data_IF_332748684634
#
_entry.id   IF_332748684634
#
_cell.length_a   1.000
_cell.length_b   1.000
_cell.length_c   1.000
_cell.angle_alpha   90.00
_cell.angle_beta   90.00
_cell.angle_gamma   90.00
#
_symmetry.space_group_name_H-M   'P 1'
#
loop_
_entity.id
_entity.type
_entity.pdbx_description
1 polymer ?
#
# COMPACT_ATOMS: atom_id res chain seq x y z
N UNK A 1 12.14 -36.37 -20.60
CA UNK A 1 12.06 -36.80 -19.12
C UNK A 1 10.83 -37.21 -18.48
N UNK A 2 10.30 -38.37 -18.39
CA UNK A 2 8.94 -38.65 -17.75
C UNK A 2 8.97 -38.42 -15.94
N UNK A 3 8.07 -37.17 -15.75
CA UNK A 3 7.93 -37.14 -13.68
C UNK A 3 6.70 -37.66 -13.20
N UNK A 4 7.39 -38.55 -12.45
CA UNK A 4 6.41 -39.37 -11.33
C UNK A 4 6.04 -38.40 -10.35
N UNK A 5 4.64 -38.16 -9.99
CA UNK A 5 4.61 -37.36 -9.05
C UNK A 5 4.80 -38.34 -7.35
N UNK A 6 5.75 -37.59 -6.31
CA UNK A 6 5.66 -38.29 -5.14
C UNK A 6 4.25 -38.07 -4.35
N UNK A 7 4.05 -39.21 -3.96
CA UNK A 7 2.53 -39.60 -2.82
C UNK A 7 2.45 -38.18 -1.12
N UNK A 8 1.26 -37.42 -1.74
CA UNK A 8 1.08 -36.25 -0.49
C UNK A 8 0.93 -36.90 0.82
N UNK A 9 1.59 -36.78 1.76
CA UNK A 9 1.31 -37.33 3.25
C UNK A 9 0.48 -36.94 3.81
N UNK A 10 -0.52 -38.03 4.26
CA UNK A 10 -1.76 -38.02 4.87
C UNK A 10 -1.92 -36.65 6.24
N UNK A 11 -3.13 -36.18 6.41
CA UNK A 11 -3.22 -35.04 7.23
C UNK A 11 -3.24 -36.05 8.87
N UNK A 12 -2.61 -35.15 9.98
CA UNK A 12 -2.38 -35.79 11.22
C UNK A 12 -3.70 -35.20 11.75
N UNK A 13 -4.50 -35.90 12.67
CA UNK A 13 -5.37 -35.22 13.91
C UNK A 13 -5.02 -34.51 14.65
N UNK A 14 -5.55 -33.34 14.75
CA UNK A 14 -5.70 -32.44 15.38
C UNK A 14 -6.08 -32.85 17.20
N UNK A 15 -5.60 -32.59 17.86
CA UNK A 15 -6.07 -33.06 19.56
C UNK A 15 -6.15 -32.18 19.71
N UNK A 16 -7.80 -31.52 20.79
CA UNK A 16 -7.75 -30.78 21.39
C UNK A 16 -7.64 -30.25 22.34
N UNK A 17 -6.71 -29.14 22.93
CA UNK A 17 -6.18 -28.02 24.15
C UNK A 17 -7.36 -27.63 24.16
N UNK A 18 -8.10 -27.31 25.08
CA UNK A 18 -8.41 -26.30 25.59
C UNK A 18 -7.28 -25.21 26.89
N UNK A 19 -7.15 -24.38 26.28
CA UNK A 19 -6.15 -23.34 26.93
C UNK A 19 -7.23 -22.26 27.54
N UNK A 20 -6.80 -22.05 28.45
CA UNK A 20 -7.41 -20.77 30.11
C UNK A 20 -7.05 -19.21 29.34
N UNK A 21 -7.58 -18.36 29.67
CA UNK A 21 -7.36 -16.72 29.23
C UNK A 21 -5.55 -16.60 29.84
N UNK A 22 -4.69 -16.08 28.81
CA UNK A 22 -3.79 -15.01 29.57
C UNK A 22 -3.83 -13.60 29.26
N UNK A 23 -3.66 -12.89 29.74
CA UNK A 23 -3.75 -11.23 29.33
C UNK A 23 -2.65 -11.00 28.14
N UNK A 24 -2.69 -11.10 27.72
CA UNK A 24 -1.74 -10.05 26.67
C UNK A 24 -1.40 -8.73 26.89
N UNK A 25 -0.08 -8.96 27.23
CA UNK A 25 0.76 -8.23 26.98
C UNK A 25 1.40 -7.28 25.90
N UNK A 26 1.35 -5.83 25.09
CA UNK A 26 1.36 -5.32 24.19
C UNK A 26 2.89 -5.36 23.68
N UNK A 27 3.29 -6.02 22.77
CA UNK A 27 4.43 -6.36 21.94
C UNK A 27 5.20 -5.11 22.39
N UNK A 28 6.38 -4.58 22.54
CA UNK A 28 7.64 -3.50 22.94
C UNK A 28 7.58 -2.92 21.73
N UNK A 29 7.31 -1.66 22.00
CA UNK A 29 7.41 -0.35 21.32
C UNK A 29 8.47 -0.40 20.23
N UNK A 30 8.81 -0.39 18.59
CA UNK A 30 9.48 -0.42 18.11
C UNK A 30 10.67 0.84 18.29
N UNK A 31 11.82 1.04 18.44
CA UNK A 31 13.04 1.44 18.51
C UNK A 31 12.60 2.81 17.66
N UNK A 32 13.02 3.72 18.54
CA UNK A 32 13.06 5.16 17.33
C UNK A 32 13.68 4.95 16.16
N UNK A 33 13.45 5.74 15.00
CA UNK A 33 14.83 5.37 14.06
C UNK A 33 15.20 6.94 14.28
N UNK A 34 16.82 6.33 14.51
CA UNK A 34 17.42 7.25 15.01
C UNK A 34 17.93 8.60 14.58
N UNK A 35 17.92 9.86 15.79
CA UNK A 35 17.89 10.95 15.17
C UNK A 35 19.37 11.36 13.85
N UNK A 36 18.99 12.53 13.22
CA UNK A 36 20.79 12.66 12.37
C UNK A 36 21.57 13.11 13.45
N UNK A 37 22.71 12.53 13.53
CA UNK A 37 23.52 12.83 14.29
C UNK A 37 23.81 14.43 14.45
N UNK A 38 23.89 15.26 16.03
CA UNK A 38 24.86 16.15 15.30
C UNK A 38 26.04 16.39 15.69
N UNK A 39 26.57 17.74 15.04
CA UNK A 39 27.88 18.00 13.98
C UNK A 39 28.56 17.96 15.73
N UNK A 40 29.06 16.81 15.41
CA UNK A 40 30.98 16.84 16.23
C UNK A 40 31.73 16.92 14.90
N UNK A 41 32.54 17.65 15.18
CA UNK A 41 33.99 18.47 14.30
C UNK A 41 34.73 17.24 14.29
N UNK A 42 35.17 16.46 12.94
CA UNK A 42 35.90 15.89 12.70
C UNK A 42 36.15 15.05 11.65
N UNK A 43 36.76 16.10 10.52
CA UNK A 43 36.37 15.29 8.96
C UNK A 43 36.61 13.78 8.72
N UNK A 44 35.34 13.20 8.55
CA UNK A 44 35.80 12.28 7.33
C UNK A 44 34.22 12.27 6.35
N UNK A 45 34.14 12.66 5.63
CA UNK A 45 32.92 12.53 4.59
C UNK A 45 32.07 11.08 4.64
N UNK A 46 31.39 11.01 5.91
CA UNK A 46 30.38 9.96 5.71
C UNK A 46 29.22 10.30 4.63
N UNK A 47 29.68 9.77 3.36
CA UNK A 47 29.07 9.96 2.72
C UNK A 47 27.86 8.66 3.29
N UNK A 48 26.77 8.93 3.74
CA UNK A 48 26.00 8.60 4.21
C UNK A 48 25.11 7.65 3.07
N UNK A 49 26.37 6.03 3.55
CA UNK A 49 26.66 5.13 2.15
C UNK A 49 24.83 4.51 2.03
N UNK A 50 24.52 4.57 0.61
CA UNK A 50 23.15 4.12 0.37
C UNK A 50 22.84 2.95 0.27
N UNK A 51 23.29 1.93 1.35
CA UNK A 51 23.01 0.78 1.39
C UNK A 51 21.41 0.00 1.91
N UNK A 52 21.67 -1.34 1.44
CA UNK A 52 19.91 -1.65 2.03
C UNK A 52 19.01 -0.83 2.05
N UNK A 53 18.37 -0.44 0.47
CA UNK A 53 17.04 0.80 0.15
C UNK A 53 16.23 -0.03 0.64
N UNK A 54 15.06 0.71 1.12
CA UNK A 54 14.04 -0.20 1.44
C UNK A 54 12.79 0.07 2.39
N UNK A 55 12.13 -0.55 2.92
CA UNK A 55 10.78 -0.03 3.31
C UNK A 55 10.99 -0.13 4.88
N UNK A 56 11.06 1.44 5.50
CA UNK A 56 11.11 1.73 6.98
C UNK A 56 10.36 1.38 7.58
N UNK A 57 9.33 1.71 7.34
CA UNK A 57 8.46 1.97 7.73
C UNK A 57 7.27 1.95 7.16
N UNK A 58 6.06 1.10 7.68
CA UNK A 58 4.35 1.07 6.67
C UNK A 58 3.14 1.49 7.91
N UNK A 59 2.26 1.71 7.33
CA UNK A 59 1.04 2.22 7.44
C UNK A 59 -0.16 1.89 6.87
N UNK A 60 -1.22 1.20 7.38
CA UNK A 60 -2.77 0.77 6.93
C UNK A 60 -3.43 1.45 7.32
N UNK A 61 -4.49 2.07 6.34
CA UNK A 61 -6.01 2.77 6.71
C UNK A 61 -6.31 1.66 5.77
N UNK A 62 -7.92 1.53 6.15
CA UNK A 62 -9.26 0.52 5.41
C UNK A 62 -10.59 1.29 6.37
N UNK A 63 -11.89 1.59 5.47
CA UNK A 63 -12.77 1.83 6.36
C UNK A 63 -12.75 0.63 6.96
N UNK A 64 -13.67 1.34 8.24
CA UNK A 64 -14.40 0.29 9.27
C UNK A 64 -15.56 -0.25 8.67
N UNK A 65 -16.52 0.43 7.74
CA UNK A 65 -17.92 -0.12 7.06
C UNK A 65 -17.29 -1.22 6.33
N UNK A 66 -17.98 -2.38 6.69
CA UNK A 66 -18.20 -3.44 5.73
C UNK A 66 -19.12 -3.68 5.45
N UNK A 67 -19.16 -5.06 4.67
CA UNK A 67 -20.17 -6.30 4.38
C UNK A 67 -19.72 -7.29 4.56
N UNK A 68 -20.53 -8.28 5.12
CA UNK A 68 -20.01 -9.80 5.09
C UNK A 68 -20.31 -10.39 3.70
N UNK A 69 -19.20 -11.53 3.29
CA UNK A 69 -19.85 -11.72 1.76
C UNK A 69 -20.52 -12.77 1.90
N UNK A 70 -20.53 -13.82 3.70
CA UNK A 70 -21.84 -14.98 3.31
C UNK A 70 -23.36 -13.64 3.47
N UNK A 71 -23.16 -12.66 3.93
CA UNK A 71 -24.97 -12.27 4.27
C UNK A 71 -24.89 -11.61 2.19
N UNK A 72 -24.10 -11.13 2.13
CA UNK A 72 -24.24 -10.75 -0.04
C UNK A 72 -24.39 -11.65 -0.63
N UNK A 73 -23.82 -12.99 -0.38
CA UNK A 73 -24.37 -14.23 -0.94
C UNK A 73 -26.10 -14.43 -0.60
N UNK A 74 -26.47 -14.24 -0.01
CA UNK A 74 -28.26 -14.33 0.59
C UNK A 74 -28.81 -13.48 -0.18
N UNK A 75 -28.14 -12.21 -0.24
CA UNK A 75 -28.79 -10.78 -0.71
C UNK A 75 -28.72 -11.03 -2.24
N UNK A 76 -27.71 -11.12 -2.85
CA UNK A 76 -27.66 -11.85 -4.58
C UNK A 76 -28.17 -12.85 -5.01
N UNK A 77 -29.16 -13.73 -3.98
CA UNK A 77 -29.64 -15.08 -4.55
C UNK A 77 -28.04 -15.91 -5.13
N UNK A 78 -27.12 -16.10 -4.59
CA UNK A 78 -25.73 -16.52 -5.07
C UNK A 78 -25.68 -17.59 -3.89
N UNK A 79 -25.42 -19.23 -4.67
CA UNK A 79 -25.46 -19.80 -3.78
C UNK A 79 -24.41 -20.15 -3.25
N UNK A 80 -24.79 -20.74 -1.39
CA UNK A 80 -23.80 -20.84 -0.66
C UNK A 80 -22.17 -21.25 -0.72
N UNK A 81 -21.69 -20.43 -0.21
CA UNK A 81 -20.07 -20.87 -0.67
C UNK A 81 -19.68 -20.02 -2.20
N UNK A 82 -20.54 -19.11 -3.17
CA UNK A 82 -19.80 -18.80 -4.10
C UNK A 82 -18.73 -17.71 -3.60
N UNK A 83 -18.82 -16.73 -3.07
CA UNK A 83 -17.82 -15.81 -2.45
C UNK A 83 -16.87 -16.24 -1.46
N UNK A 84 -17.32 -17.18 -0.61
CA UNK A 84 -16.81 -17.27 0.81
C UNK A 84 -15.71 -18.32 0.53
N UNK A 85 -16.03 -19.06 -0.64
CA UNK A 85 -15.37 -20.69 -0.90
C UNK A 85 -14.58 -20.44 -2.23
N UNK A 86 -15.64 -19.66 -3.42
CA UNK A 86 -15.39 -19.49 -4.51
C UNK A 86 -14.32 -18.23 -4.85
N UNK A 87 -14.60 -17.47 -4.82
CA UNK A 87 -13.76 -16.13 -4.16
C UNK A 87 -12.83 -16.39 -3.09
N UNK A 88 -12.77 -16.83 -2.05
CA UNK A 88 -12.40 -16.86 -0.70
C UNK A 88 -12.33 -15.90 -0.45
N UNK A 89 -12.98 -14.72 0.12
CA UNK A 89 -13.52 -13.38 0.11
C UNK A 89 -14.39 -13.29 1.59
N UNK A 90 -13.84 -13.26 2.80
CA UNK A 90 -14.92 -13.35 4.17
C UNK A 90 -15.77 -12.23 4.05
N UNK A 91 -15.20 -10.70 4.01
CA UNK A 91 -15.50 -9.38 4.29
C UNK A 91 -14.96 -8.25 3.22
N UNK A 92 -16.03 -7.27 2.85
CA UNK A 92 -15.93 -6.25 1.87
C UNK A 92 -16.26 -5.42 2.37
N UNK A 93 -14.91 -4.43 2.51
CA UNK A 93 -14.77 -3.20 3.12
C UNK A 93 -15.07 -1.90 2.14
N UNK A 94 -16.22 -1.02 2.50
CA UNK A 94 -16.21 0.00 1.63
C UNK A 94 -16.21 1.28 1.55
N UNK A 95 -16.13 2.62 1.42
CA UNK A 95 -15.84 3.54 1.74
C UNK A 95 -17.15 4.52 1.26
N UNK A 96 -17.83 4.53 2.44
CA UNK A 96 -19.18 5.87 2.96
C UNK A 96 -18.86 6.85 1.97
N UNK A 97 -20.29 7.74 2.26
CA UNK A 97 -20.32 8.93 1.59
C UNK A 97 -19.39 9.83 2.32
N UNK A 98 -18.78 10.34 3.76
CA UNK A 98 -17.43 10.48 4.19
C UNK A 98 -16.04 10.34 3.82
N UNK A 99 -15.98 9.08 3.06
CA UNK A 99 -14.43 8.23 2.67
C UNK A 99 -14.43 8.45 1.34
N UNK A 100 -13.14 8.62 1.07
CA UNK A 100 -12.79 8.72 -0.67
C UNK A 100 -11.33 8.50 -0.37
N UNK A 101 -10.66 8.15 -1.49
CA UNK A 101 -8.84 8.22 -1.79
C UNK A 101 -8.66 9.16 -0.90
N UNK A 102 -8.42 9.97 -1.28
CA UNK A 102 -7.89 11.84 -0.30
C UNK A 102 -7.85 10.99 0.63
N UNK A 103 -8.98 11.11 1.53
CA UNK A 103 -9.26 11.04 3.15
C UNK A 103 -8.58 10.02 3.93
N UNK A 104 -8.83 9.09 2.94
CA UNK A 104 -7.70 7.37 3.27
C UNK A 104 -6.06 7.64 2.98
N UNK A 105 -5.98 8.67 2.11
CA UNK A 105 -4.50 8.66 2.59
C UNK A 105 -3.91 9.57 2.83
N UNK A 106 -5.07 10.69 3.58
CA UNK A 106 -4.25 11.92 4.50
C UNK A 106 -4.38 11.03 5.58
N UNK A 107 -4.86 10.06 6.50
CA UNK A 107 -5.44 9.57 6.94
C UNK A 107 -4.10 8.60 7.52
N UNK A 108 -3.91 7.80 6.42
CA UNK A 108 -2.61 6.36 6.65
C UNK A 108 -1.49 7.34 6.63
N UNK A 109 -1.06 8.79 6.18
CA UNK A 109 0.38 9.27 6.59
C UNK A 109 0.03 9.72 7.40
N UNK A 110 -0.78 10.97 7.76
CA UNK A 110 -0.56 10.91 9.13
C UNK A 110 -0.35 9.96 10.23
N UNK A 111 -0.95 9.25 10.10
CA UNK A 111 -0.65 8.05 11.27
C UNK A 111 0.80 7.43 11.13
N UNK A 112 1.02 7.55 9.89
CA UNK A 112 2.31 6.61 9.72
C UNK A 112 3.58 7.56 10.75
N UNK A 113 2.90 8.72 9.89
CA UNK A 113 4.41 10.24 10.61
C UNK A 113 4.28 10.23 12.35
N UNK A 114 2.62 9.84 12.68
CA UNK A 114 2.77 10.06 14.25
C UNK A 114 3.48 9.13 14.80
N UNK A 115 2.80 7.69 14.24
CA UNK A 115 3.23 6.38 15.53
C UNK A 115 4.91 6.24 15.32
N UNK A 116 5.61 6.73 14.10
CA UNK A 116 6.74 6.20 14.08
C UNK A 116 7.77 7.51 14.11
N UNK A 117 7.02 8.85 14.99
CA UNK A 117 7.44 10.19 15.25
C UNK A 117 8.63 10.57 14.04
N UNK A 118 8.32 10.36 12.52
CA UNK A 118 8.89 11.55 11.44
C UNK A 118 8.62 12.74 11.84
N UNK A 119 9.46 13.85 11.39
CA UNK A 119 9.55 15.09 11.12
C UNK A 119 8.94 15.28 9.47
N UNK A 120 7.76 15.79 9.62
CA UNK A 120 7.06 16.05 7.99
C UNK A 120 8.36 17.24 7.45
N UNK A 121 9.57 17.21 7.91
CA UNK A 121 10.87 18.33 7.10
C UNK A 121 11.60 17.32 6.54
N UNK A 122 11.85 15.38 6.86
CA UNK A 122 12.83 15.02 6.55
C UNK A 122 11.84 13.59 4.86
N UNK A 123 10.88 14.70 4.54
CA UNK A 123 10.44 13.79 3.38
C UNK A 123 10.70 14.44 1.86
N UNK A 124 11.50 13.96 1.49
CA UNK A 124 12.15 14.98 0.31
C UNK A 124 11.24 14.12 -1.15
N UNK A 125 10.27 12.93 -0.95
CA UNK A 125 10.02 12.55 -2.25
C UNK A 125 8.59 12.07 -1.30
N UNK A 126 7.68 12.43 -2.29
CA UNK A 126 6.07 12.12 -2.42
C UNK A 126 5.66 11.83 -3.21
N UNK A 127 5.33 10.26 -3.45
CA UNK A 127 4.07 9.53 -4.67
C UNK A 127 3.37 8.89 -4.40
N UNK A 128 2.29 8.69 -5.05
CA UNK A 128 1.41 8.16 -5.19
C UNK A 128 0.65 6.71 -6.30
N UNK A 129 0.52 6.06 -6.08
CA UNK A 129 0.00 4.70 -7.18
C UNK A 129 -1.85 4.80 -6.87
N UNK A 130 -1.95 5.06 -7.77
CA UNK A 130 -3.51 4.65 -7.87
C UNK A 130 -4.33 4.49 -9.15
N UNK A 131 -5.34 4.28 -9.37
CA UNK A 131 -6.23 4.04 -10.50
C UNK A 131 -7.64 4.45 -10.14
N UNK A 132 -8.04 5.22 -9.04
CA UNK A 132 -9.19 6.00 -8.79
C UNK A 132 -8.87 7.38 -9.22
N UNK A 133 -9.40 7.92 -9.78
CA UNK A 133 -9.14 9.25 -10.47
C UNK A 133 -10.29 10.51 -9.55
N UNK A 134 -9.84 11.30 -9.30
CA UNK A 134 -10.62 11.84 -8.65
C UNK A 134 -10.73 13.47 -9.73
N UNK A 135 -9.82 13.79 -9.77
CA UNK A 135 -9.63 14.74 -11.01
C UNK A 135 -8.10 14.37 -12.75
N UNK A 136 -8.59 15.00 -13.49
CA UNK A 136 -7.95 14.28 -14.16
C UNK A 136 -6.53 15.05 -15.08
N UNK A 137 -6.56 16.19 -14.17
CA UNK A 137 -5.13 16.91 -13.92
C UNK A 137 -4.10 16.99 -13.05
N UNK A 138 -5.46 17.26 -11.69
CA UNK A 138 -5.12 17.42 -10.30
C UNK A 138 -4.44 16.38 -9.89
N UNK A 139 -3.19 15.89 -9.42
CA UNK A 139 -3.07 14.76 -8.03
C UNK A 139 -3.16 14.43 -7.64
N UNK A 140 -3.44 13.37 -7.02
CA UNK A 140 -3.54 13.00 -5.43
C UNK A 140 -2.32 13.39 -4.65
N UNK A 141 -1.21 13.40 -4.94
CA UNK A 141 0.05 13.50 -4.31
C UNK A 141 -0.48 15.24 -3.76
N UNK A 142 -0.49 16.24 -4.77
CA UNK A 142 -1.08 17.93 -4.43
C UNK A 142 -2.05 17.82 -3.62
N UNK A 143 -3.44 16.88 -3.15
CA UNK A 143 -3.79 16.69 -2.05
C UNK A 143 -2.96 16.73 -1.03
N UNK A 144 -2.01 15.65 -0.69
CA UNK A 144 -1.34 15.46 0.79
C UNK A 144 -0.29 16.43 0.80
N UNK A 145 0.32 17.17 -0.38
CA UNK A 145 0.62 18.16 0.63
C UNK A 145 0.27 19.07 1.60
N UNK A 146 -0.84 19.10 1.74
CA UNK A 146 -1.46 20.24 2.82
C UNK A 146 -1.08 19.52 4.56
N UNK A 147 -0.39 18.00 4.19
CA UNK A 147 0.38 17.58 5.80
C UNK A 147 1.14 18.42 5.84
N UNK A 148 2.28 18.66 4.99
CA UNK A 148 3.51 19.39 5.03
C UNK A 148 3.42 20.86 5.29
N UNK A 149 2.42 21.27 4.84
CA UNK A 149 2.43 22.93 4.79
C UNK A 149 2.58 23.95 6.15
N UNK A 150 2.11 23.42 7.30
CA UNK A 150 2.25 23.74 8.95
C UNK A 150 4.03 23.70 8.81
N UNK A 151 4.57 22.73 8.44
CA UNK A 151 6.09 22.52 8.50
C UNK A 151 7.17 23.47 7.87
N UNK A 152 6.27 23.90 6.70
CA UNK A 152 7.04 24.47 5.43
C UNK A 152 7.38 24.15 4.56
N UNK A 153 7.60 22.62 4.54
CA UNK A 153 8.47 21.92 3.68
C UNK A 153 7.79 21.44 2.14
N UNK A 154 7.74 22.52 1.93
CA UNK A 154 7.04 22.70 0.33
C UNK A 154 8.15 22.15 -0.91
N UNK A 155 9.49 21.28 -0.97
CA UNK A 155 10.67 21.16 -1.85
C UNK A 155 10.53 19.46 -1.15
N UNK A 156 9.44 18.83 -2.33
CA UNK A 156 8.91 17.27 -2.42
C UNK A 156 8.65 17.06 -3.89
N UNK A 157 10.00 16.48 -3.85
CA UNK A 157 9.66 15.28 -5.58
C UNK A 157 8.39 14.47 -5.48
N UNK A 158 8.04 13.72 -6.80
CA UNK A 158 7.47 13.36 -7.28
C UNK A 158 5.78 13.59 -7.54
N UNK A 159 4.48 12.88 -7.98
CA UNK A 159 3.03 12.64 -8.40
C UNK A 159 2.38 11.44 -8.19
N UNK A 160 1.54 11.61 -9.24
CA UNK A 160 0.52 10.33 -9.16
C UNK A 160 1.18 9.18 -10.19
N UNK A 161 1.55 8.18 -10.03
CA UNK A 161 1.71 6.99 -10.90
C UNK A 161 0.51 6.21 -11.12
N UNK A 162 0.30 5.73 -12.07
CA UNK A 162 -0.99 5.06 -12.49
C UNK A 162 -0.80 4.14 -13.78
N UNK A 163 -1.66 2.49 -13.45
CA UNK A 163 -1.44 2.01 -14.60
C UNK A 163 -2.23 0.37 -14.10
N UNK A 164 -3.93 1.00 -13.67
CA UNK A 164 -4.12 -0.41 -12.75
C UNK A 164 -3.84 -0.34 -11.51
N UNK A 165 -4.01 -1.57 -10.62
CA UNK A 165 -3.02 -2.06 -9.79
C UNK A 165 -1.81 -1.70 -9.32
N UNK A 166 -0.94 -1.32 -10.92
CA UNK A 166 0.49 -1.33 -10.45
C UNK A 166 0.83 -0.17 -10.15
N UNK A 167 0.20 0.39 -9.74
CA UNK A 167 0.77 2.42 -9.75
C UNK A 167 1.58 2.66 -8.87
N UNK A 168 0.78 1.82 -7.53
CA UNK A 168 1.76 1.51 -6.36
C UNK A 168 3.18 1.18 -6.12
N UNK A 169 3.58 -0.11 -7.08
CA UNK A 169 4.05 -0.70 -7.28
C UNK A 169 5.50 0.02 -8.19
N UNK A 170 5.07 0.83 -9.27
CA UNK A 170 5.74 2.22 -9.84
C UNK A 170 6.13 3.28 -9.03
N UNK A 171 5.40 3.47 -7.92
CA UNK A 171 5.65 4.68 -7.43
C UNK A 171 6.68 4.13 -6.07
N UNK A 172 6.77 2.67 -5.83
CA UNK A 172 7.38 2.72 -4.98
C UNK A 172 8.93 2.40 -5.38
N UNK A 173 9.05 1.73 -6.22
CA UNK A 173 10.36 1.62 -7.25
C UNK A 173 10.84 3.05 -7.91
N UNK A 174 10.34 3.98 -7.87
CA UNK A 174 10.47 5.07 -8.38
C UNK A 174 11.19 5.91 -7.05
N UNK A 175 10.43 5.40 -5.90
CA UNK A 175 11.20 6.13 -4.63
C UNK A 175 12.37 5.60 -4.39
N UNK A 176 12.89 4.28 -4.25
CA UNK A 176 13.50 3.32 -4.37
C UNK A 176 15.08 4.26 -5.20
N UNK A 177 14.16 4.18 -6.52
CA UNK A 177 15.46 5.04 -7.41
C UNK A 177 16.22 6.19 -7.14
N UNK A 178 14.83 6.72 -6.64
CA UNK A 178 15.50 8.12 -6.47
C UNK A 178 16.51 8.19 -5.37
N UNK A 179 16.37 7.27 -3.92
CA UNK A 179 17.31 7.03 -2.97
C UNK A 179 18.60 6.76 -3.37
N UNK A 180 18.85 5.77 -4.40
CA UNK A 180 20.19 5.52 -5.03
C UNK A 180 20.00 6.37 -6.16
N UNK A 181 19.78 7.50 -6.10
CA UNK A 181 20.08 8.55 -7.31
C UNK A 181 21.27 9.35 -6.45
N UNK A 182 21.86 9.95 -7.44
CA UNK A 182 22.69 11.44 -7.32
C UNK A 182 21.66 12.39 -6.67
N UNK A 183 20.28 12.10 -7.15
CA UNK A 183 19.58 13.63 -6.95
C UNK A 183 19.27 13.08 -5.60
N UNK A 184 19.20 12.00 -5.06
CA UNK A 184 19.10 11.95 -3.54
C UNK A 184 19.49 13.42 -2.62
N UNK A 185 19.02 13.99 -1.84
CA UNK A 185 18.76 14.96 -1.05
C UNK A 185 19.04 15.03 0.68
N UNK A 186 19.18 13.42 0.90
CA UNK A 186 19.37 12.71 2.30
C UNK A 186 17.96 12.40 3.02
N UNK A 187 17.15 13.09 2.41
CA UNK A 187 15.57 12.48 3.19
C UNK A 187 15.04 11.20 2.74
N UNK A 188 13.95 11.37 3.64
CA UNK A 188 13.07 10.05 3.52
C UNK A 188 12.05 9.96 1.92
N UNK A 189 12.32 9.11 1.07
CA UNK A 189 10.47 8.44 0.22
C UNK A 189 9.47 8.40 1.09
N UNK A 190 8.38 8.24 0.74
CA UNK A 190 7.02 8.61 1.33
C UNK A 190 6.17 8.39 -0.08
N UNK A 191 5.73 6.87 0.20
CA UNK A 191 4.82 6.36 -1.13
C UNK A 191 3.56 5.73 -0.54
N UNK A 192 2.63 6.64 -0.92
CA UNK A 192 1.06 6.05 -1.00
C UNK A 192 0.47 4.91 -2.09
N UNK A 193 -0.14 4.06 -1.24
CA UNK A 193 -0.91 3.24 -2.44
C UNK A 193 -1.96 3.53 -2.20
N UNK A 194 -3.42 4.25 -2.95
CA UNK A 194 -4.61 4.43 -2.04
C UNK A 194 -5.76 4.28 -3.74
N UNK A 195 -6.54 3.36 -3.30
CA UNK A 195 -7.50 2.85 -4.51
C UNK A 195 -9.06 2.73 -3.33
N UNK A 196 -9.94 2.60 -4.08
CA UNK A 196 -11.44 2.80 -4.02
C UNK A 196 -12.05 1.80 -5.24
N UNK A 197 -12.13 0.82 -5.25
CA UNK A 197 -12.73 -0.42 -6.10
C UNK A 197 -14.39 -0.54 -5.79
N UNK A 198 -15.22 0.32 -6.78
CA UNK A 198 -16.52 0.17 -6.67
C UNK A 198 -16.85 -0.84 -8.21
N UNK A 199 -17.99 -0.87 -8.28
CA UNK A 199 -17.94 -2.04 -9.37
C UNK A 199 -20.00 -2.13 -9.47
N UNK A 200 -20.16 -1.94 -10.76
CA UNK A 200 -21.84 -1.81 -10.77
C UNK A 200 -22.22 -3.21 -10.54
N UNK A 201 -23.61 -3.11 -10.65
CA UNK A 201 -24.31 -4.39 -10.39
C UNK A 201 -23.97 -5.58 -11.19
N UNK A 202 -23.62 -6.40 -10.62
CA UNK A 202 -23.20 -8.07 -11.67
C UNK A 202 -22.42 -8.56 -10.86
N UNK A 203 -21.85 -9.63 -10.97
CA UNK A 203 -20.82 -10.81 -10.66
C UNK A 203 -19.57 -9.93 -10.37
N UNK A 204 -18.90 -9.08 -10.36
CA UNK A 204 -18.71 -8.12 -10.33
C UNK A 204 -18.05 -7.38 -8.96
N UNK A 205 -19.44 -7.09 -8.43
CA UNK A 205 -19.99 -6.49 -7.06
C UNK A 205 -19.00 -7.14 -6.16
N UNK A 206 -18.95 -8.43 -5.34
CA UNK A 206 -18.20 -9.01 -4.46
C UNK A 206 -16.88 -9.23 -4.10
N UNK A 207 -16.29 -8.64 -5.73
CA UNK A 207 -14.49 -7.84 -5.98
C UNK A 207 -14.01 -7.13 -5.50
N UNK A 208 -14.84 -6.15 -4.61
CA UNK A 208 -14.64 -4.52 -4.39
C UNK A 208 -13.82 -4.36 -3.50
N UNK A 209 -13.52 -3.20 -2.95
CA UNK A 209 -12.86 -3.27 -1.90
C UNK A 209 -12.65 -1.35 -1.77
N UNK A 210 -11.72 -0.96 -0.70
CA UNK A 210 -10.91 0.19 -0.28
C UNK A 210 -9.84 -0.02 0.88
N UNK A 211 -8.65 0.62 0.51
CA UNK A 211 -7.99 1.05 1.33
C UNK A 211 -6.87 1.85 1.21
N UNK A 212 -6.20 2.41 2.06
CA UNK A 212 -4.45 3.10 1.51
C UNK A 212 -3.41 2.48 2.27
N UNK A 213 -2.01 2.46 2.07
CA UNK A 213 -1.24 1.86 2.40
C UNK A 213 -0.08 3.05 2.08
N UNK A 214 0.32 3.94 3.69
CA UNK A 214 1.93 4.47 3.56
C UNK A 214 2.90 3.87 3.44
N UNK A 215 4.29 3.99 2.95
CA UNK A 215 5.11 3.15 3.21
C UNK A 215 6.53 4.30 3.06
N UNK A 216 7.57 4.05 4.00
CA UNK A 216 8.82 5.11 4.31
C UNK A 216 9.28 4.51 3.68
N UNK A 217 10.41 5.08 3.05
CA UNK A 217 11.85 4.83 1.87
C UNK A 217 12.92 5.31 2.64
N UNK A 218 13.59 4.51 2.49
CA UNK A 218 15.25 5.00 2.75
C UNK A 218 16.36 4.01 3.43
N UNK A 219 17.73 4.16 3.03
CA UNK A 219 19.03 3.57 3.31
C UNK A 219 18.51 2.60 4.76
N UNK A 220 19.47 1.42 4.64
CA UNK A 220 19.39 0.58 6.18
C UNK A 220 18.09 0.08 6.22
N UNK A 221 17.51 -0.26 5.38
CA UNK A 221 15.88 -0.59 5.99
C UNK A 221 15.77 -2.05 6.56
N UNK A 222 14.42 -2.79 7.24
CA UNK A 222 14.52 -3.63 7.74
C UNK A 222 13.91 -4.92 6.69
N UNK A 223 13.31 -3.98 5.77
CA UNK A 223 12.64 -4.66 4.36
C UNK A 223 13.56 -3.80 3.00
N UNK A 224 14.59 -4.45 2.81
CA UNK A 224 15.18 -4.29 2.04
C UNK A 224 15.54 -4.56 0.26
N UNK A 225 15.35 -3.77 -0.58
CA UNK A 225 15.38 -4.09 -2.02
C UNK A 225 16.48 -5.44 -2.75
N UNK A 226 16.36 -6.42 -3.07
CA UNK A 226 17.41 -7.13 -3.98
C UNK A 226 17.30 -6.41 -5.47
N UNK A 227 18.12 -5.39 -5.54
CA UNK A 227 17.71 -4.61 -6.48
C UNK A 227 17.91 -4.99 -8.21
N UNK A 228 18.34 -6.80 -7.95
CA UNK A 228 18.85 -7.42 -9.52
C UNK A 228 17.98 -8.30 -9.54
N UNK A 229 17.30 -8.63 -8.51
CA UNK A 229 16.36 -9.61 -8.87
C UNK A 229 14.85 -9.19 -8.56
N UNK A 230 14.77 -8.41 -9.93
CA UNK A 230 13.13 -8.01 -10.65
C UNK A 230 12.83 -8.65 -11.97
N UNK A 231 11.71 -8.63 -11.99
CA UNK A 231 10.97 -9.34 -13.79
C UNK A 231 9.72 -8.03 -14.22
N UNK A 232 9.97 -8.01 -15.01
CA UNK A 232 8.48 -7.13 -15.82
C UNK A 232 8.06 -7.58 -17.11
N UNK A 233 6.98 -7.63 -17.00
CA UNK A 233 5.82 -7.98 -17.96
C UNK A 233 5.14 -6.92 -18.55
N UNK A 234 5.26 -6.36 -19.87
CA UNK A 234 4.10 -5.43 -20.09
C UNK A 234 3.96 -5.75 -21.52
N UNK A 235 2.57 -5.57 -21.72
CA UNK A 235 1.75 -5.99 -23.21
C UNK A 235 0.47 -4.96 -23.18
N UNK A 236 0.23 -4.81 -24.42
CA UNK A 236 -0.85 -4.18 -24.54
C UNK A 236 -2.07 -5.16 -25.26
N UNK A 237 -2.99 -4.75 -24.30
CA UNK A 237 -4.60 -5.46 -24.17
C UNK A 237 -5.49 -5.02 -23.73
N UNK A 238 -7.07 -5.31 -23.79
CA UNK A 238 -7.98 -4.95 -23.52
C UNK A 238 -8.78 -5.82 -22.49
N UNK A 239 -8.14 -6.49 -21.60
CA UNK A 239 -8.49 -6.81 -20.45
C UNK A 239 -9.40 -6.70 -19.11
N UNK A 240 -8.72 -5.24 -18.79
CA UNK A 240 -10.05 -4.64 -18.17
C UNK A 240 -9.26 -3.13 -17.94
N UNK A 241 -9.69 -2.21 -18.44
CA UNK A 241 -10.29 -0.91 -18.39
C UNK A 241 -11.22 -0.09 -18.31
N UNK A 242 -10.71 1.34 -17.99
CA UNK A 242 -12.16 2.09 -17.33
C UNK A 242 -12.10 3.32 -18.49
N UNK A 243 -12.45 2.93 -20.14
CA UNK A 243 -13.15 3.80 -20.90
C UNK A 243 -14.00 5.48 -20.63
N UNK A 244 -15.17 4.77 -20.08
CA UNK A 244 -16.08 5.74 -19.51
C UNK A 244 -15.63 6.55 -18.47
N UNK A 245 -15.45 7.91 -18.89
CA UNK A 245 -15.06 8.84 -17.89
C UNK A 245 -15.90 9.43 -16.79
N UNK A 246 -17.26 9.62 -17.54
CA UNK A 246 -18.36 9.29 -15.93
C UNK A 246 -18.81 8.33 -15.11
N UNK A 247 -18.09 7.10 -15.67
CA UNK A 247 -18.17 6.33 -14.92
C UNK A 247 -17.30 5.70 -14.06
N UNK A 248 -17.59 5.28 -12.70
CA UNK A 248 -16.30 5.04 -11.88
C UNK A 248 -16.30 3.14 -12.20
N UNK A 249 -16.86 2.28 -12.84
CA UNK A 249 -17.12 1.35 -13.23
C UNK A 249 -16.21 0.57 -14.64
N UNK A 250 -15.08 -0.35 -14.17
CA UNK A 250 -14.45 -0.54 -15.42
C UNK A 250 -15.32 -1.33 -16.18
N UNK A 251 -14.83 -1.70 -17.54
CA UNK A 251 -14.86 -2.61 -19.25
C UNK A 251 -14.11 -4.12 -18.48
N UNK A 252 -14.82 -4.86 -18.70
CA UNK A 252 -14.08 -6.05 -18.68
C UNK A 252 -14.56 -7.24 -19.84
N UNK A 253 -13.38 -7.93 -20.42
CA UNK A 253 -13.88 -8.71 -21.61
C UNK A 253 -13.79 -10.41 -21.87
N UNK A 254 -13.60 -10.34 -20.36
CA UNK A 254 -13.57 -12.07 -20.09
C UNK A 254 -14.67 -12.49 -19.14
#
# INVERSE_FOLDING_TARGET
LVYYPRRAPRPRRCQSHTNSLTSHTPPPASQPLGEPAEAQSGRRDREMECKDVGILAMDMYFPPTCVQQEALEVHDGASKGKYTIGLGQDCMAFCSEVEDVISMSLTVVKSLLEKYHIDPKLIGRLEVGSETVIDKSKSIKTWLMQIFEESGNTDIEGVDSSNACYGGTAALLNCVNWVESRCWDGRYGLVVCTDSAVYAEGPARPTGGAAAIAMLIGPNAPISFESKYRASHMAHVYDFYKPDLASEYPVRIL
#
